data_IF_530318742541
#
_entry.id   IF_530318742541
#
_cell.length_a   1.000
_cell.length_b   1.000
_cell.length_c   1.000
_cell.angle_alpha   90.00
_cell.angle_beta   90.00
_cell.angle_gamma   90.00
#
_symmetry.space_group_name_H-M   'P 1'
#
loop_
_entity.id
_entity.type
_entity.pdbx_description
1 polymer ?
#
# COMPACT_ATOMS: atom_id res chain seq x y z
N UNK A 1 -23.90 64.35 0.18
CA UNK A 1 -25.14 63.37 -0.05
C UNK A 1 -24.42 62.52 -0.38
N UNK A 2 -23.79 61.31 0.77
CA UNK A 2 -23.05 59.63 0.14
C UNK A 2 -24.55 59.27 0.81
N UNK A 3 -25.18 58.80 -0.54
CA UNK A 3 -25.82 57.41 -0.47
C UNK A 3 -24.93 56.04 -0.20
N UNK A 4 -25.29 55.66 0.58
CA UNK A 4 -24.80 54.32 1.26
C UNK A 4 -26.20 53.14 0.48
N UNK A 5 -25.49 52.28 -0.49
CA UNK A 5 -26.13 51.52 -0.93
C UNK A 5 -25.71 50.27 -0.18
N UNK A 6 -26.98 49.98 0.77
CA UNK A 6 -27.11 49.16 2.19
C UNK A 6 -27.29 47.56 0.82
N UNK A 7 -25.96 46.99 0.86
CA UNK A 7 -25.86 45.24 0.46
C UNK A 7 -26.61 44.57 1.02
N UNK A 8 -27.89 43.99 0.30
CA UNK A 8 -29.02 43.37 0.70
C UNK A 8 -28.36 41.64 0.71
N UNK A 9 -28.41 41.39 1.79
CA UNK A 9 -27.42 40.14 2.29
C UNK A 9 -28.61 38.90 0.95
N UNK A 10 -28.16 38.09 0.40
CA UNK A 10 -28.49 37.32 -0.31
C UNK A 10 -29.85 36.32 0.51
N UNK A 11 -30.84 36.14 0.48
CA UNK A 11 -31.89 35.10 0.90
C UNK A 11 -31.38 34.33 1.33
N UNK A 12 -31.39 34.01 2.44
CA UNK A 12 -31.24 32.67 3.52
C UNK A 12 -31.85 32.04 2.77
N UNK A 13 -31.43 30.78 1.71
CA UNK A 13 -31.87 29.49 1.26
C UNK A 13 -31.96 28.92 2.87
N UNK A 14 -33.27 28.77 2.95
CA UNK A 14 -33.77 27.75 4.50
C UNK A 14 -33.44 26.83 4.28
N UNK A 15 -32.67 26.04 4.71
CA UNK A 15 -31.84 24.53 4.45
C UNK A 15 -33.43 23.76 4.86
N UNK A 16 -34.46 23.69 3.68
CA UNK A 16 -35.64 22.44 3.81
C UNK A 16 -35.29 21.00 4.47
N UNK A 17 -35.33 21.28 5.77
CA UNK A 17 -35.32 19.86 6.39
C UNK A 17 -34.91 18.76 5.80
N UNK A 18 -33.43 18.74 5.71
CA UNK A 18 -32.95 17.04 5.20
C UNK A 18 -33.41 16.23 5.77
N UNK A 19 -34.17 15.60 5.33
CA UNK A 19 -34.56 14.14 5.96
C UNK A 19 -33.25 13.41 5.90
N UNK A 20 -32.59 13.57 6.80
CA UNK A 20 -31.83 12.52 7.21
C UNK A 20 -31.51 11.84 8.31
N UNK A 21 -31.66 10.17 8.44
CA UNK A 21 -31.33 9.98 9.21
C UNK A 21 -30.45 9.88 10.15
N UNK A 22 -30.13 9.61 10.78
CA UNK A 22 -28.76 9.40 12.35
C UNK A 22 -28.15 8.23 11.99
N UNK A 23 -26.67 8.44 11.99
CA UNK A 23 -26.33 7.19 11.64
C UNK A 23 -26.15 5.99 12.05
N UNK A 24 -27.10 5.92 13.51
CA UNK A 24 -27.27 4.87 14.13
C UNK A 24 -28.19 3.76 13.45
N UNK A 25 -29.06 4.31 12.85
CA UNK A 25 -30.04 3.27 11.55
C UNK A 25 -29.39 2.59 10.78
N UNK A 26 -27.78 2.51 10.36
CA UNK A 26 -27.25 1.87 9.65
C UNK A 26 -27.06 0.70 10.67
N UNK A 27 -26.73 0.60 11.92
CA UNK A 27 -26.87 -0.69 12.67
C UNK A 27 -27.65 -1.61 12.99
N UNK A 28 -28.87 -0.86 13.12
CA UNK A 28 -30.11 -1.11 13.43
C UNK A 28 -30.68 -2.24 11.84
N UNK A 29 -30.36 -1.65 10.95
CA UNK A 29 -30.64 -2.35 9.53
C UNK A 29 -30.16 -3.58 9.59
N UNK A 30 -28.75 -3.39 10.01
CA UNK A 30 -27.80 -4.65 10.13
C UNK A 30 -28.18 -5.51 11.11
N UNK A 31 -28.42 -5.05 12.17
CA UNK A 31 -28.99 -6.32 13.23
C UNK A 31 -30.18 -6.62 12.63
N UNK A 32 -30.82 -6.11 12.28
CA UNK A 32 -32.31 -6.23 11.60
C UNK A 32 -32.15 -7.77 10.36
N UNK A 33 -31.24 -7.21 9.64
CA UNK A 33 -30.62 -8.12 8.54
C UNK A 33 -29.92 -9.47 9.05
N UNK A 34 -29.00 -9.55 10.00
CA UNK A 34 -28.61 -10.32 10.44
C UNK A 34 -29.49 -11.52 11.50
N UNK A 35 -30.24 -10.83 11.99
CA UNK A 35 -31.56 -11.69 13.06
C UNK A 35 -32.59 -12.49 11.82
N UNK A 36 -32.70 -11.98 10.65
CA UNK A 36 -33.21 -12.21 9.59
C UNK A 36 -32.83 -13.43 8.83
N UNK A 37 -31.39 -13.01 8.74
CA UNK A 37 -30.92 -14.24 7.91
C UNK A 37 -30.04 -15.51 8.48
N UNK A 38 -30.02 -15.02 10.02
CA UNK A 38 -29.65 -16.73 11.58
C UNK A 38 -31.32 -16.79 11.13
N UNK A 39 -32.73 -16.17 11.20
CA UNK A 39 -33.67 -17.10 10.74
C UNK A 39 -34.16 -17.72 10.54
N UNK A 40 -33.83 -17.34 8.72
CA UNK A 40 -34.09 -17.87 7.20
C UNK A 40 -33.15 -19.22 7.30
N UNK A 41 -31.66 -18.86 7.76
CA UNK A 41 -30.71 -20.36 7.63
C UNK A 41 -31.35 -21.26 8.71
N UNK A 42 -31.59 -20.94 10.01
CA UNK A 42 -32.14 -22.06 11.05
C UNK A 42 -33.19 -23.16 10.41
N UNK A 43 -34.06 -22.28 9.47
CA UNK A 43 -34.96 -23.11 8.67
C UNK A 43 -34.90 -24.20 7.45
N UNK A 44 -33.70 -23.86 7.37
CA UNK A 44 -33.09 -24.47 5.61
C UNK A 44 -31.77 -25.45 6.68
N UNK A 45 -31.73 -25.77 7.67
CA UNK A 45 -30.18 -25.89 8.37
C UNK A 45 -29.02 -26.06 7.54
N UNK A 46 -28.99 -24.81 7.47
CA UNK A 46 -27.90 -23.83 6.39
C UNK A 46 -27.10 -23.07 7.01
N UNK A 47 -26.93 -22.78 8.66
CA UNK A 47 -26.57 -22.23 9.54
C UNK A 47 -25.27 -22.27 9.70
N UNK A 48 -24.20 -21.43 8.99
CA UNK A 48 -22.87 -21.62 9.21
C UNK A 48 -22.65 -20.22 9.74
N UNK A 49 -21.52 -19.77 9.76
CA UNK A 49 -20.89 -18.57 10.62
C UNK A 49 -20.98 -17.58 9.40
N UNK A 50 -20.35 -18.41 8.40
CA UNK A 50 -19.74 -17.75 6.77
C UNK A 50 -21.73 -17.54 6.51
N UNK A 51 -22.21 -18.30 6.10
CA UNK A 51 -23.40 -18.35 5.33
C UNK A 51 -24.57 -17.01 6.24
N UNK A 52 -24.54 -16.90 7.53
CA UNK A 52 -24.71 -15.82 8.73
C UNK A 52 -24.51 -14.75 7.83
N UNK A 53 -23.06 -14.20 8.13
CA UNK A 53 -22.76 -13.13 7.45
C UNK A 53 -22.90 -12.77 6.41
N UNK A 54 -22.88 -13.52 5.54
CA UNK A 54 -22.66 -13.45 4.05
C UNK A 54 -24.24 -13.18 3.87
N UNK A 55 -25.40 -13.71 3.95
CA UNK A 55 -26.70 -13.32 3.81
C UNK A 55 -27.29 -11.72 4.67
N UNK A 56 -26.29 -12.27 5.96
CA UNK A 56 -26.73 -11.01 6.80
C UNK A 56 -26.19 -9.41 6.34
N UNK A 57 -25.09 -9.76 5.67
CA UNK A 57 -24.57 -8.45 4.99
C UNK A 57 -25.62 -8.11 3.46
N UNK A 58 -25.89 -9.48 2.77
CA UNK A 58 -27.19 -8.68 2.07
C UNK A 58 -27.99 -8.45 2.08
N UNK A 59 -29.23 -8.53 3.31
CA UNK A 59 -30.09 -8.17 3.77
C UNK A 59 -30.11 -6.93 4.46
N UNK A 60 -28.57 -6.43 4.83
CA UNK A 60 -27.95 -5.31 5.30
C UNK A 60 -28.28 -4.41 4.55
N UNK A 61 -27.48 -4.98 3.53
CA UNK A 61 -27.85 -3.87 1.97
C UNK A 61 -28.66 -3.45 1.92
N UNK A 62 -29.68 -4.08 1.32
CA UNK A 62 -31.42 -4.28 1.14
C UNK A 62 -31.96 -3.11 2.10
N UNK A 63 -32.36 -3.65 3.57
CA UNK A 63 -32.67 -2.93 4.62
C UNK A 63 -32.39 -1.77 4.83
N UNK A 64 -30.86 -1.46 4.56
CA UNK A 64 -30.40 -0.22 4.62
C UNK A 64 -30.89 0.67 3.31
N UNK A 65 -30.50 0.12 2.17
CA UNK A 65 -31.37 0.73 1.33
C UNK A 65 -32.94 1.32 0.99
N UNK A 66 -33.54 0.12 1.50
CA UNK A 66 -34.98 0.15 1.30
C UNK A 66 -35.14 1.45 2.13
N UNK A 67 -34.75 1.67 3.24
CA UNK A 67 -35.52 1.60 4.80
C UNK A 67 -34.93 3.63 4.42
N UNK A 68 -33.25 3.69 4.09
CA UNK A 68 -33.01 5.36 3.46
C UNK A 68 -33.63 5.41 1.99
N UNK A 69 -34.50 5.00 0.88
CA UNK A 69 -35.32 5.22 -0.17
C UNK A 69 -36.48 5.94 0.59
N UNK A 70 -37.32 4.64 1.44
CA UNK A 70 -38.75 5.56 1.93
C UNK A 70 -38.44 6.55 3.08
N UNK A 71 -37.03 6.94 3.82
CA UNK A 71 -37.25 8.24 4.63
C UNK A 71 -36.88 9.46 4.21
N UNK A 72 -35.41 8.93 3.16
CA UNK A 72 -34.27 10.14 3.02
C UNK A 72 -34.26 10.46 1.80
N UNK A 73 -35.12 9.22 0.49
CA UNK A 73 -35.24 9.60 -0.91
C UNK A 73 -33.82 9.18 -1.71
N UNK A 74 -33.76 8.82 -3.19
CA UNK A 74 -33.27 7.88 -3.88
C UNK A 74 -31.46 8.72 -3.63
N UNK A 75 -31.37 9.80 -3.50
CA UNK A 75 -29.91 10.21 -3.67
C UNK A 75 -29.72 9.93 -2.24
N UNK A 76 -30.12 10.10 -0.76
CA UNK A 76 -29.13 9.42 0.25
C UNK A 76 -29.40 7.87 0.20
N UNK A 77 -30.41 7.14 0.01
CA UNK A 77 -30.45 5.83 -0.30
C UNK A 77 -28.67 5.27 -1.24
N UNK A 78 -28.73 5.74 -2.43
CA UNK A 78 -27.37 5.33 -3.26
C UNK A 78 -25.98 6.07 -2.13
N UNK A 79 -26.13 6.99 -1.44
CA UNK A 79 -24.75 7.29 -0.55
C UNK A 79 -24.73 6.03 0.45
N UNK A 80 -25.92 5.75 1.17
CA UNK A 80 -25.42 4.51 2.30
C UNK A 80 -25.24 3.51 1.53
N UNK A 81 -26.00 3.09 0.69
CA UNK A 81 -25.82 1.96 -0.54
C UNK A 81 -24.31 1.69 -0.34
N UNK A 82 -23.28 2.65 -0.98
CA UNK A 82 -21.91 2.99 -1.30
C UNK A 82 -21.27 3.00 -0.22
N UNK A 83 -21.44 3.75 0.92
CA UNK A 83 -21.30 3.47 2.45
C UNK A 83 -21.03 2.30 3.04
N UNK A 84 -21.63 1.22 2.53
CA UNK A 84 -22.59 0.08 3.09
C UNK A 84 -21.28 -0.90 2.35
N UNK A 85 -21.44 -0.68 0.98
CA UNK A 85 -20.08 -1.52 -0.06
C UNK A 85 -19.17 -1.30 0.18
N UNK A 86 -18.60 -0.03 0.53
CA UNK A 86 -17.24 0.48 1.15
C UNK A 86 -16.83 -0.30 2.73
N UNK A 87 -17.63 -0.12 3.56
CA UNK A 87 -17.23 -0.48 4.43
C UNK A 87 -16.79 -2.73 4.38
N UNK A 88 -18.14 -3.40 3.80
CA UNK A 88 -18.46 -4.19 3.33
C UNK A 88 -17.03 -4.89 2.49
N UNK A 89 -16.48 -4.03 1.49
CA UNK A 89 -15.42 -3.93 0.60
C UNK A 89 -14.03 -3.96 1.95
N UNK A 90 -13.94 -3.13 3.01
CA UNK A 90 -12.73 -2.42 3.61
C UNK A 90 -12.94 -3.94 4.90
N UNK A 91 -13.83 -3.83 5.05
CA UNK A 91 -13.53 -5.81 5.92
C UNK A 91 -13.14 -7.28 4.99
N UNK A 92 -13.70 -6.97 3.97
CA UNK A 92 -13.16 -8.54 2.97
C UNK A 92 -11.94 -8.02 2.82
N UNK A 93 -11.26 -7.02 2.66
CA UNK A 93 -9.49 -6.43 2.35
C UNK A 93 -8.97 -6.48 3.86
N UNK A 94 -9.14 -6.47 4.93
CA UNK A 94 -9.09 -6.50 6.33
C UNK A 94 -9.14 -7.89 6.87
N UNK A 95 -9.27 -8.64 6.56
CA UNK A 95 -9.62 -10.26 6.89
C UNK A 95 -8.35 -10.93 6.52
N UNK A 96 -7.76 -10.94 5.03
CA UNK A 96 -6.50 -11.54 5.30
C UNK A 96 -5.35 -10.67 5.66
N UNK A 97 -5.62 -9.34 5.73
CA UNK A 97 -4.15 -9.03 6.68
C UNK A 97 -4.23 -9.03 8.11
N UNK A 98 -5.32 -9.37 8.76
CA UNK A 98 -5.34 -10.20 10.25
C UNK A 98 -5.02 -11.03 10.27
N UNK A 99 -5.51 -11.86 9.47
CA UNK A 99 -5.06 -13.57 9.44
C UNK A 99 -3.59 -13.54 8.94
N UNK A 100 -2.68 -12.30 8.03
CA UNK A 100 -1.18 -12.37 7.92
C UNK A 100 -0.99 -12.23 9.30
N UNK A 101 -1.31 -11.00 9.62
CA UNK A 101 -0.83 -10.39 11.10
C UNK A 101 -0.67 -11.53 12.28
N UNK A 102 -2.37 -12.38 12.59
CA UNK A 102 -2.36 -13.03 13.29
C UNK A 102 -0.85 -14.08 12.91
N UNK A 103 -1.33 -14.69 11.95
CA UNK A 103 -0.39 -16.38 11.34
C UNK A 103 1.06 -16.03 11.58
N UNK A 104 1.64 -14.42 11.27
CA UNK A 104 3.18 -13.88 11.62
C UNK A 104 3.40 -13.82 13.02
N UNK A 105 2.58 -13.43 14.02
CA UNK A 105 2.66 -13.31 15.32
C UNK A 105 2.74 -14.69 15.98
N UNK A 106 1.84 -15.38 15.91
CA UNK A 106 1.70 -16.73 16.48
C UNK A 106 2.53 -17.70 16.17
N UNK A 107 3.10 -17.84 14.88
CA UNK A 107 4.20 -18.93 14.27
C UNK A 107 5.59 -17.76 14.45
N UNK A 108 5.37 -16.54 14.11
CA UNK A 108 6.78 -16.00 14.45
C UNK A 108 7.19 -15.82 16.10
N UNK A 109 6.92 -15.57 17.02
CA UNK A 109 6.69 -15.74 18.35
C UNK A 109 7.11 -16.87 18.89
N UNK A 110 6.11 -17.70 18.49
CA UNK A 110 7.01 -19.62 18.33
C UNK A 110 8.30 -19.84 18.11
N UNK A 111 8.61 -19.30 17.21
CA UNK A 111 10.15 -19.55 16.47
C UNK A 111 10.90 -18.50 17.65
N UNK A 112 10.91 -17.36 17.71
CA UNK A 112 11.38 -17.12 18.35
C UNK A 112 11.59 -17.29 20.16
N UNK A 113 10.50 -17.59 20.75
CA UNK A 113 10.60 -18.40 22.00
C UNK A 113 10.92 -19.96 22.53
N UNK A 114 10.84 -20.29 21.20
CA UNK A 114 11.37 -21.78 21.68
C UNK A 114 12.91 -21.97 20.54
N UNK A 115 13.73 -21.21 20.17
CA UNK A 115 14.76 -21.45 19.33
C UNK A 115 15.57 -21.68 20.71
N UNK A 116 16.66 -22.95 20.11
CA UNK A 116 17.66 -23.60 20.54
C UNK A 116 19.12 -23.35 19.62
N UNK A 117 19.84 -23.79 20.46
CA UNK A 117 20.22 -23.94 21.86
C UNK A 117 19.21 -22.67 23.18
N UNK A 118 20.09 -21.59 22.85
CA UNK A 118 19.31 -20.47 23.90
C UNK A 118 18.45 -19.88 23.32
N UNK A 119 17.63 -19.11 24.02
CA UNK A 119 16.47 -18.27 23.57
C UNK A 119 17.27 -16.70 22.76
N UNK A 120 18.28 -16.69 22.93
CA UNK A 120 18.88 -15.37 21.85
C UNK A 120 19.29 -16.18 20.10
N UNK A 121 19.58 -17.63 20.09
CA UNK A 121 19.54 -18.07 18.94
C UNK A 121 18.97 -18.31 17.59
N UNK A 122 17.94 -17.38 18.18
CA UNK A 122 16.86 -16.72 16.63
C UNK A 122 17.52 -15.95 15.99
N UNK A 123 18.27 -14.86 16.80
CA UNK A 123 18.68 -13.82 16.12
C UNK A 123 20.22 -13.56 15.88
N UNK A 124 21.33 -15.08 15.93
CA UNK A 124 22.43 -14.72 16.22
C UNK A 124 22.86 -16.00 15.31
N UNK A 125 22.25 -17.10 14.95
CA UNK A 125 22.12 -18.21 14.43
C UNK A 125 21.75 -18.19 13.01
N UNK A 126 22.44 -18.66 12.17
CA UNK A 126 22.25 -19.08 10.69
C UNK A 126 21.05 -20.26 10.17
N UNK A 127 20.85 -19.94 8.92
CA UNK A 127 20.15 -21.13 8.35
C UNK A 127 21.64 -22.29 7.16
N UNK A 128 22.60 -21.91 7.61
CA UNK A 128 23.90 -23.07 7.20
C UNK A 128 23.75 -24.00 7.65
N UNK A 129 23.70 -25.31 6.73
CA UNK A 129 23.73 -26.69 7.00
C UNK A 129 21.92 -27.28 7.46
N UNK A 130 20.94 -26.54 7.27
CA UNK A 130 19.75 -26.70 7.90
C UNK A 130 19.05 -26.70 6.59
N UNK A 131 18.73 -27.88 6.35
CA UNK A 131 17.87 -28.34 5.43
C UNK A 131 16.51 -29.32 5.30
N UNK A 132 15.57 -28.95 4.37
CA UNK A 132 14.57 -29.05 4.27
C UNK A 132 13.44 -28.27 5.50
N UNK A 133 13.53 -27.54 6.20
CA UNK A 133 12.63 -26.42 6.99
C UNK A 133 12.88 -27.22 8.44
N UNK A 134 13.71 -27.48 8.83
CA UNK A 134 14.19 -28.09 10.23
C UNK A 134 13.46 -26.65 11.05
N UNK A 135 13.17 -27.52 12.44
CA UNK A 135 12.49 -25.97 13.51
C UNK A 135 13.84 -25.73 14.06
N UNK A 136 14.98 -25.20 12.81
CA UNK A 136 15.91 -24.80 13.27
C UNK A 136 16.79 -24.19 12.96
N UNK A 137 18.14 -23.11 13.44
CA UNK A 137 18.21 -21.93 12.78
C UNK A 137 18.04 -20.33 13.53
N UNK A 138 18.61 -19.62 12.42
CA UNK A 138 18.40 -18.07 13.09
C UNK A 138 17.88 -17.04 11.82
N UNK A 139 17.77 -16.06 12.16
CA UNK A 139 17.36 -14.77 10.92
C UNK A 139 18.66 -14.33 10.64
N UNK A 140 20.05 -14.55 11.06
CA UNK A 140 20.78 -13.61 11.21
C UNK A 140 21.43 -13.54 9.32
N UNK A 141 21.72 -14.41 9.12
CA UNK A 141 21.72 -13.96 7.56
C UNK A 141 21.19 -13.18 6.87
N UNK A 142 19.67 -13.22 7.09
CA UNK A 142 18.59 -12.52 6.38
C UNK A 142 18.76 -11.42 6.55
N UNK A 143 18.91 -10.69 8.31
CA UNK A 143 19.36 -9.29 8.36
C UNK A 143 21.08 -8.89 8.09
N UNK A 144 22.24 -9.59 7.80
CA UNK A 144 23.63 -8.97 7.23
C UNK A 144 22.92 -9.31 5.88
N UNK A 145 22.56 -10.17 5.28
CA UNK A 145 21.92 -9.79 3.40
C UNK A 145 21.31 -8.96 2.89
N UNK A 146 20.41 -8.57 3.99
CA UNK A 146 19.52 -7.11 3.76
C UNK A 146 20.62 -5.81 3.91
N UNK A 147 21.47 -5.68 4.82
CA UNK A 147 21.76 -4.53 5.08
C UNK A 147 23.41 -4.55 3.80
N UNK A 148 23.46 -6.03 3.49
CA UNK A 148 24.55 -5.87 2.20
C UNK A 148 24.06 -5.57 1.21
N UNK A 149 22.36 -6.31 0.52
CA UNK A 149 22.02 -5.54 -0.35
C UNK A 149 21.86 -4.55 -0.50
N UNK A 150 21.63 -3.70 0.59
CA UNK A 150 20.98 -2.22 0.63
C UNK A 150 22.02 -1.59 0.83
N UNK A 151 23.44 -1.81 1.19
CA UNK A 151 24.73 -1.08 0.86
C UNK A 151 25.15 -0.93 -0.25
N UNK A 152 25.15 -1.97 -0.74
CA UNK A 152 25.54 -2.48 -2.57
C UNK A 152 24.60 -1.43 -3.17
N UNK A 153 23.28 -1.65 -3.34
CA UNK A 153 22.38 -0.89 -3.77
C UNK A 153 22.54 0.17 -3.48
N UNK A 154 22.70 0.78 -2.39
CA UNK A 154 22.87 2.49 -2.04
C UNK A 154 24.47 2.95 -2.95
N UNK A 155 25.45 2.19 -2.80
CA UNK A 155 26.64 2.52 -3.53
C UNK A 155 26.45 2.77 -5.00
N UNK A 156 25.75 2.20 -5.45
CA UNK A 156 25.13 2.07 -6.74
C UNK A 156 24.23 3.55 -7.31
N UNK A 157 23.25 3.81 -6.94
CA UNK A 157 22.18 4.04 -7.26
C UNK A 157 22.16 5.71 -6.39
N UNK A 158 22.76 5.77 -5.65
CA UNK A 158 22.86 7.19 -4.92
C UNK A 158 23.81 8.18 -5.44
N UNK A 159 25.17 7.76 -6.03
CA UNK A 159 26.09 8.72 -6.73
C UNK A 159 24.88 8.71 -7.98
N UNK A 160 24.57 7.54 -8.79
CA UNK A 160 23.83 7.23 -9.93
C UNK A 160 22.88 8.48 -10.25
N UNK A 161 22.06 8.14 -9.10
CA UNK A 161 20.40 9.10 -8.59
C UNK A 161 21.17 10.74 -8.94
N UNK A 162 21.87 10.96 -7.59
CA UNK A 162 22.21 12.42 -7.60
C UNK A 162 23.35 13.54 -8.58
N UNK A 163 24.28 12.64 -9.42
CA UNK A 163 24.90 12.86 -10.46
C UNK A 163 23.05 13.29 -11.55
N UNK A 164 22.57 12.11 -11.68
CA UNK A 164 21.49 12.35 -12.99
C UNK A 164 20.47 13.69 -12.29
N UNK A 165 20.23 13.89 -10.98
CA UNK A 165 19.53 15.09 -10.45
C UNK A 165 20.10 16.38 -10.76
N UNK A 166 21.30 16.21 -10.55
CA UNK A 166 22.84 17.38 -10.11
C UNK A 166 22.17 18.12 -12.68
N UNK A 167 22.17 16.88 -13.29
CA UNK A 167 22.30 17.39 -14.46
C UNK A 167 21.23 17.85 -14.99
N UNK A 168 19.79 17.37 -14.18
CA UNK A 168 18.45 17.66 -14.49
C UNK A 168 18.21 18.95 -13.98
N UNK A 169 18.38 19.29 -12.75
CA UNK A 169 18.64 20.85 -12.35
C UNK A 169 19.04 21.85 -12.95
N UNK A 170 20.52 21.44 -13.49
CA UNK A 170 21.42 22.63 -13.50
C UNK A 170 22.09 22.59 -15.22
N UNK A 171 21.85 21.47 -15.89
CA UNK A 171 22.18 21.55 -17.28
C UNK A 171 21.21 21.46 -17.91
N UNK A 172 20.06 20.58 -17.88
CA UNK A 172 18.86 20.33 -19.03
C UNK A 172 18.09 21.79 -19.67
N UNK A 173 18.15 22.93 -19.44
CA UNK A 173 17.37 23.69 -19.47
C UNK A 173 18.11 24.22 -21.15
N UNK A 174 18.70 24.44 -21.66
CA UNK A 174 19.02 24.86 -23.14
C UNK A 174 19.66 23.66 -24.13
N UNK A 175 19.92 23.88 -25.52
CA UNK A 175 19.98 22.94 -26.73
C UNK A 175 19.72 21.62 -26.63
N UNK A 176 20.75 20.84 -27.00
CA UNK A 176 20.93 19.34 -26.95
C UNK A 176 20.32 18.62 -25.66
N UNK A 177 21.17 19.27 -24.54
CA UNK A 177 20.79 18.93 -23.01
C UNK A 177 19.75 18.83 -22.68
N UNK A 178 18.49 19.89 -22.90
CA UNK A 178 16.92 19.68 -23.09
C UNK A 178 16.29 18.46 -23.27
N UNK A 179 16.90 17.85 -25.03
CA UNK A 179 16.28 16.67 -25.34
C UNK A 179 17.00 15.63 -24.43
N UNK A 180 18.13 15.57 -24.18
CA UNK A 180 18.62 14.52 -23.59
C UNK A 180 17.65 14.56 -21.77
N UNK A 181 17.46 15.71 -21.48
CA UNK A 181 16.99 15.64 -20.12
C UNK A 181 15.26 15.42 -19.97
N UNK A 182 14.60 15.01 -21.13
CA UNK A 182 13.65 14.96 -21.29
C UNK A 182 13.38 13.74 -21.44
N UNK A 183 15.21 13.11 -22.21
CA UNK A 183 14.62 11.16 -22.63
C UNK A 183 15.33 10.86 -20.99
N UNK A 184 16.21 11.28 -20.15
CA UNK A 184 16.41 10.77 -18.70
C UNK A 184 15.28 10.75 -17.68
N UNK A 185 14.34 12.02 -18.00
CA UNK A 185 12.75 12.15 -17.62
C UNK A 185 11.91 11.16 -17.81
N UNK A 186 11.88 10.77 -19.40
CA UNK A 186 10.86 9.88 -19.56
C UNK A 186 11.47 8.29 -19.08
N UNK A 187 12.60 7.51 -19.11
CA UNK A 187 13.54 6.62 -18.86
C UNK A 187 13.05 6.48 -17.03
N UNK A 188 13.64 7.79 -16.78
CA UNK A 188 13.00 7.22 -14.83
C UNK A 188 11.60 7.35 -14.29
N UNK A 189 10.42 8.15 -15.23
CA UNK A 189 9.25 7.81 -15.22
C UNK A 189 8.37 6.13 -15.45
N UNK A 190 9.43 5.89 -16.73
CA UNK A 190 9.25 4.44 -17.28
C UNK A 190 9.43 3.54 -16.49
N UNK A 191 11.04 3.64 -15.53
CA UNK A 191 11.29 2.47 -14.14
C UNK A 191 10.27 2.83 -13.53
N UNK A 192 9.74 3.88 -12.87
CA UNK A 192 8.25 3.93 -11.80
C UNK A 192 7.78 3.03 -11.93
N UNK A 193 7.17 2.93 -13.40
CA UNK A 193 5.82 2.26 -13.79
C UNK A 193 5.98 0.83 -13.58
N UNK A 194 7.16 0.72 -13.98
CA UNK A 194 7.42 -0.88 -13.54
C UNK A 194 7.25 -1.47 -12.36
N UNK A 195 5.92 -3.07 -11.88
CA UNK A 195 6.05 -3.33 -10.76
C UNK A 195 7.34 -4.01 -10.12
N UNK A 196 7.44 -3.77 -9.11
CA UNK A 196 8.77 -4.14 -8.10
C UNK A 196 9.00 -5.17 -8.56
N UNK A 197 8.23 -5.96 -8.38
CA UNK A 197 8.11 -7.71 -8.37
C UNK A 197 8.67 -7.89 -9.83
N UNK A 198 8.45 -7.38 -10.87
CA UNK A 198 8.93 -7.76 -12.31
C UNK A 198 10.18 -7.14 -12.33
N UNK A 199 10.70 -6.15 -11.68
CA UNK A 199 11.97 -5.56 -11.77
C UNK A 199 13.35 -6.49 -11.29
N UNK A 200 12.71 -6.90 -9.96
CA UNK A 200 13.09 -8.32 -8.91
C UNK A 200 13.15 -9.69 -9.50
N UNK A 201 12.30 -10.37 -10.61
CA UNK A 201 12.63 -11.19 -11.12
C UNK A 201 12.77 -10.80 -12.53
N UNK A 202 12.99 -9.91 -13.12
CA UNK A 202 14.58 -9.26 -14.29
C UNK A 202 15.69 -9.68 -13.93
N UNK A 203 15.78 -9.08 -12.62
CA UNK A 203 17.17 -8.66 -12.39
C UNK A 203 17.86 -10.54 -11.91
N UNK A 204 16.87 -10.96 -11.10
CA UNK A 204 17.30 -12.03 -11.13
C UNK A 204 17.38 -13.20 -12.70
N UNK A 205 16.73 -13.14 -13.33
CA UNK A 205 16.36 -14.33 -14.71
C UNK A 205 17.74 -13.31 -15.80
N UNK A 206 18.07 -12.04 -15.49
CA UNK A 206 19.34 -11.54 -16.60
C UNK A 206 20.46 -12.40 -15.62
N UNK A 207 20.94 -12.22 -14.56
CA UNK A 207 22.21 -12.76 -13.63
C UNK A 207 22.07 -14.48 -13.98
N UNK A 208 20.68 -15.45 -13.98
CA UNK A 208 20.81 -16.49 -14.34
C UNK A 208 21.37 -16.81 -15.99
N UNK A 209 20.47 -15.78 -16.90
CA UNK A 209 20.90 -15.81 -18.39
C UNK A 209 22.63 -15.48 -18.59
N UNK A 210 23.16 -14.70 -17.73
CA UNK A 210 24.66 -14.96 -18.43
C UNK A 210 25.55 -15.73 -16.78
N UNK A 211 25.34 -16.05 -16.30
CA UNK A 211 26.02 -17.26 -15.56
C UNK A 211 25.71 -18.54 -15.56
N UNK A 212 27.37 -19.48 -16.08
CA UNK A 212 27.41 -20.44 -16.71
C UNK A 212 26.67 -21.70 -15.71
N UNK A 213 26.42 -21.13 -14.29
CA UNK A 213 25.82 -22.07 -13.24
C UNK A 213 24.66 -21.39 -13.00
N UNK A 214 23.54 -22.11 -13.18
CA UNK A 214 22.51 -21.30 -12.84
C UNK A 214 21.65 -21.75 -11.13
N UNK A 215 22.33 -22.77 -10.58
CA UNK A 215 22.70 -22.71 -9.09
C UNK A 215 23.03 -21.94 -8.39
N UNK A 216 23.67 -20.98 -8.63
CA UNK A 216 24.32 -19.38 -8.14
C UNK A 216 23.54 -18.83 -7.76
N UNK A 217 23.16 -18.54 -6.47
CA UNK A 217 22.61 -17.33 -5.96
C UNK A 217 22.99 -16.61 -5.28
N UNK A 218 23.58 -15.45 -5.41
CA UNK A 218 24.31 -14.52 -5.15
C UNK A 218 23.80 -13.15 -4.42
N UNK A 219 24.06 -12.65 -3.27
CA UNK A 219 23.49 -11.20 -3.03
C UNK A 219 23.60 -10.34 -3.37
N UNK A 220 24.55 -10.05 -4.77
CA UNK A 220 25.07 -9.15 -5.40
C UNK A 220 23.73 -9.22 -6.43
N UNK A 221 23.08 -10.00 -6.73
CA UNK A 221 22.04 -10.23 -7.76
C UNK A 221 20.90 -9.31 -7.43
N UNK A 222 20.43 -9.61 -6.02
CA UNK A 222 19.65 -8.41 -5.00
C UNK A 222 20.03 -6.99 -5.24
N UNK A 223 21.24 -6.99 -5.09
CA UNK A 223 21.94 -5.59 -5.08
C UNK A 223 21.83 -4.83 -6.21
N UNK A 224 21.72 -5.62 -7.25
CA UNK A 224 21.52 -4.82 -8.76
C UNK A 224 20.09 -4.69 -9.11
N UNK A 225 19.36 -5.98 -8.45
CA UNK A 225 17.78 -5.88 -8.86
C UNK A 225 17.62 -4.64 -8.10
N UNK A 226 17.63 -4.19 -6.50
CA UNK A 226 17.00 -3.19 -5.90
C UNK A 226 17.55 -2.09 -6.80
N UNK A 227 19.03 -1.74 -6.88
CA UNK A 227 19.16 -0.84 -7.63
C UNK A 227 18.81 -0.25 -8.52
N UNK A 228 18.39 -1.14 -9.81
CA UNK A 228 16.85 -0.46 -10.63
C UNK A 228 15.64 0.00 -10.26
N UNK A 229 15.51 -0.54 -8.82
CA UNK A 229 14.19 0.15 -8.23
C UNK A 229 14.75 1.29 -7.30
N UNK A 230 15.62 1.75 -6.58
CA UNK A 230 16.02 2.75 -5.93
C UNK A 230 16.79 4.14 -6.83
N UNK A 231 16.90 3.81 -7.72
CA UNK A 231 17.42 4.83 -8.69
C UNK A 231 16.62 5.91 -9.07
N UNK A 232 15.33 5.62 -9.97
CA UNK A 232 14.33 6.38 -9.87
C UNK A 232 13.50 7.07 -8.33
N UNK A 233 13.73 6.82 -7.53
CA UNK A 233 13.52 7.42 -5.74
C UNK A 233 14.41 8.47 -5.83
N UNK A 234 15.80 8.19 -5.92
CA UNK A 234 16.78 8.88 -5.44
C UNK A 234 17.10 10.12 -6.75
N UNK A 235 17.03 9.90 -8.05
CA UNK A 235 16.55 10.78 -8.55
C UNK A 235 15.80 11.84 -8.37
N UNK A 236 14.28 11.90 -8.51
CA UNK A 236 13.53 12.44 -8.11
C UNK A 236 13.19 12.98 -6.60
N UNK A 237 14.16 12.69 -5.46
CA UNK A 237 13.86 12.94 -4.05
C UNK A 237 15.13 14.35 -4.30
N UNK A 238 16.23 13.90 -5.21
CA UNK A 238 17.42 14.65 -5.18
C UNK A 238 16.88 15.91 -6.30
N UNK A 239 16.27 15.57 -7.32
CA UNK A 239 15.63 16.71 -8.53
C UNK A 239 14.91 17.74 -7.27
N UNK A 240 13.86 17.49 -6.70
CA UNK A 240 13.08 18.39 -5.70
C UNK A 240 13.32 19.33 -5.32
N UNK A 241 14.46 18.00 -4.36
CA UNK A 241 15.49 18.98 -3.35
C UNK A 241 16.23 20.02 -4.24
N UNK A 242 17.34 19.51 -5.18
CA UNK A 242 17.41 21.06 -5.44
C UNK A 242 17.00 22.08 -6.18
N UNK A 243 16.14 21.66 -6.55
CA UNK A 243 15.42 23.11 -6.94
C UNK A 243 15.14 23.68 -6.08
N UNK A 244 14.23 23.65 -4.72
CA UNK A 244 14.09 24.26 -3.67
C UNK A 244 14.78 25.23 -3.26
N UNK A 245 16.68 24.75 -3.60
CA UNK A 245 17.47 25.68 -3.16
C UNK A 245 17.21 27.24 -3.90
N UNK A 246 16.92 28.12 -3.38
CA UNK A 246 16.90 29.77 -4.01
C UNK A 246 18.35 29.69 -4.90
N UNK A 247 17.96 30.40 -5.73
CA UNK A 247 19.46 30.78 -6.76
C UNK A 247 20.22 31.91 -6.03
N UNK A 248 20.02 32.46 -5.02
CA UNK A 248 20.62 33.72 -4.31
C UNK A 248 21.68 32.76 -3.36
N UNK A 249 21.38 31.40 -3.10
CA UNK A 249 22.31 30.52 -2.44
C UNK A 249 23.09 29.89 -3.34
N UNK A 250 22.97 29.39 -4.73
CA UNK A 250 23.26 28.92 -6.12
C UNK A 250 24.68 30.19 -6.15
N UNK A 251 24.07 31.32 -6.42
CA UNK A 251 25.45 32.00 -7.01
C UNK A 251 26.45 32.72 -6.22
N UNK A 252 26.16 32.79 -4.91
CA UNK A 252 26.73 33.22 -3.80
C UNK A 252 28.30 32.36 -3.31
#
# INVERSE_FOLDING_TARGET
MSSSTSVQAPPSVRSTDERRLPWYHLIFTGLAGLLVAVAVLSIFDALSVASAILLGFVLHLLFGWLYSLLREGPRWAKDRLMTLLVIGAFAISMFPLLSLLWAVIGRGLARVLAAKPDPFSFWTADMSGIIGGADAGGVFHAIVGTLLITLWASIISIPVGLFTAIFLVEYADQGWKRTLGKGVTFLVDVMTGIPSIVAGLFGLALFIAFMPDQSVRMGIMGAVALSLLMIPTVVRNSEEMLRLVPMDLREA
#
